data_IF_712974663457
#
_entry.id   IF_712974663457
#
_cell.length_a   1.000
_cell.length_b   1.000
_cell.length_c   1.000
_cell.angle_alpha   90.00
_cell.angle_beta   90.00
_cell.angle_gamma   90.00
#
_symmetry.space_group_name_H-M   'P 1'
#
loop_
_entity.id
_entity.type
_entity.pdbx_description
1 polymer ?
#
# COMPACT_ATOMS: atom_id res chain seq x y z
N UNK A 1 -10.38 9.85 33.56
CA UNK A 1 -9.87 8.67 32.91
C UNK A 1 -11.38 7.69 32.68
N UNK A 2 -11.57 8.10 31.03
CA UNK A 2 -12.41 7.57 30.59
C UNK A 2 -11.70 6.16 29.48
N UNK A 3 -11.97 4.83 30.27
CA UNK A 3 -10.95 3.83 29.40
C UNK A 3 -11.34 3.59 27.61
N UNK A 4 -11.22 4.29 26.91
CA UNK A 4 -11.40 3.91 25.38
C UNK A 4 -11.38 2.25 25.15
N UNK A 5 -13.09 1.66 24.83
CA UNK A 5 -13.03 0.51 24.77
C UNK A 5 -12.48 0.29 23.03
N UNK A 6 -12.27 0.99 21.95
CA UNK A 6 -11.70 0.42 20.75
C UNK A 6 -10.26 -0.21 20.78
N UNK A 7 -9.70 -0.15 21.67
CA UNK A 7 -8.38 -0.98 21.27
C UNK A 7 -8.34 -2.34 21.63
N UNK A 8 -9.56 -3.20 21.52
CA UNK A 8 -9.86 -4.62 21.26
C UNK A 8 -10.23 -4.98 20.25
N UNK A 9 -10.59 -3.86 19.47
CA UNK A 9 -11.70 -4.30 17.72
C UNK A 9 -10.86 -4.16 16.81
N UNK A 10 -10.37 -3.34 16.64
CA UNK A 10 -9.37 -2.51 15.39
C UNK A 10 -8.00 -3.98 15.64
N UNK A 11 -7.12 -4.02 16.56
CA UNK A 11 -6.09 -4.62 16.12
C UNK A 11 -6.57 -6.17 16.15
N UNK A 12 -7.28 -6.23 16.64
CA UNK A 12 -7.93 -8.13 17.05
C UNK A 12 -8.66 -8.13 15.02
N UNK A 13 -8.64 -7.21 14.69
CA UNK A 13 -9.06 -7.48 13.46
C UNK A 13 -8.67 -7.08 12.66
N UNK A 14 -6.51 -7.20 12.65
CA UNK A 14 -5.90 -6.68 12.36
C UNK A 14 -5.62 -5.16 11.16
N UNK A 15 -6.33 -4.37 12.08
CA UNK A 15 -6.49 -3.31 11.86
C UNK A 15 -5.82 -2.39 12.50
N UNK A 16 -4.69 -1.18 12.16
CA UNK A 16 -3.83 -0.24 13.12
C UNK A 16 -4.38 0.71 12.99
N UNK A 17 -4.51 1.61 14.29
CA UNK A 17 -4.70 3.47 14.56
C UNK A 17 -4.12 3.81 13.92
N UNK A 18 -3.64 4.85 13.32
CA UNK A 18 -2.52 5.28 13.31
C UNK A 18 -2.41 6.60 13.95
N UNK A 19 -3.41 7.37 14.74
CA UNK A 19 -3.24 7.48 15.89
C UNK A 19 -2.21 7.25 16.74
N UNK A 20 -2.36 5.55 17.25
CA UNK A 20 -1.51 5.23 18.39
C UNK A 20 0.08 5.47 17.82
N UNK A 21 0.43 5.63 16.60
CA UNK A 21 2.00 5.65 16.51
C UNK A 21 2.26 7.13 16.71
N UNK A 22 1.65 8.18 16.93
CA UNK A 22 2.15 9.59 17.58
C UNK A 22 2.47 9.77 19.46
N UNK A 23 3.33 10.77 19.93
CA UNK A 23 3.31 10.47 21.37
C UNK A 23 2.00 10.51 21.98
N UNK A 24 1.39 10.32 23.06
CA UNK A 24 0.43 10.05 24.21
C UNK A 24 -0.34 11.71 23.87
N UNK A 25 0.44 12.26 23.97
CA UNK A 25 0.50 14.04 24.11
C UNK A 25 -0.45 14.65 22.97
N UNK A 26 -0.37 13.92 21.62
CA UNK A 26 -0.70 14.04 20.62
C UNK A 26 -1.62 13.81 19.48
N UNK A 27 -2.45 12.17 20.63
CA UNK A 27 -3.10 11.41 20.17
C UNK A 27 -4.54 12.28 20.71
N UNK A 28 -4.80 13.27 20.21
CA UNK A 28 -6.50 13.96 19.83
C UNK A 28 -6.74 14.27 19.14
N UNK A 29 -7.40 14.79 18.33
CA UNK A 29 -8.54 15.63 17.07
C UNK A 29 -9.38 16.55 17.58
N UNK A 30 -9.92 16.48 18.79
CA UNK A 30 -10.82 17.27 19.19
C UNK A 30 -10.89 17.43 20.58
N UNK A 31 -10.83 19.06 21.02
CA UNK A 31 -10.26 19.48 22.61
C UNK A 31 -11.95 20.67 22.59
N UNK A 32 -12.55 20.01 23.65
CA UNK A 32 -13.58 21.06 24.65
C UNK A 32 -13.58 20.88 26.11
N UNK A 33 -13.83 22.16 26.55
CA UNK A 33 -13.51 22.61 27.88
C UNK A 33 -12.76 21.67 28.66
N UNK A 34 -11.04 21.82 28.03
CA UNK A 34 -10.10 20.95 28.72
C UNK A 34 -9.97 19.32 28.29
N UNK A 35 -11.15 18.75 27.88
CA UNK A 35 -11.39 17.63 27.49
C UNK A 35 -10.55 17.19 26.09
N UNK A 36 -9.52 16.59 25.79
CA UNK A 36 -9.03 16.29 24.82
C UNK A 36 -9.35 15.07 24.53
N UNK A 37 -10.14 14.48 22.89
CA UNK A 37 -10.27 13.08 22.78
C UNK A 37 -9.89 12.70 21.34
N UNK A 38 -9.69 11.52 21.08
CA UNK A 38 -9.48 11.06 20.00
C UNK A 38 -10.75 9.97 19.14
N UNK A 39 -11.28 10.79 18.25
CA UNK A 39 -12.81 10.69 18.25
C UNK A 39 -12.83 10.64 16.66
N UNK A 40 -11.98 11.02 15.60
CA UNK A 40 -11.63 10.97 14.63
C UNK A 40 -10.25 9.60 14.32
N UNK A 41 -10.43 8.70 13.29
CA UNK A 41 -9.37 7.43 13.75
C UNK A 41 -9.35 7.50 12.11
N UNK A 42 -7.80 7.19 11.62
CA UNK A 42 -7.45 6.54 10.05
C UNK A 42 -7.36 5.06 10.79
N UNK A 43 -7.68 4.08 10.00
CA UNK A 43 -7.44 2.81 10.35
C UNK A 43 -6.66 2.04 8.96
N UNK A 44 -5.79 1.56 9.27
CA UNK A 44 -4.73 0.82 7.84
C UNK A 44 -4.70 -0.72 8.14
N UNK A 45 -4.70 -1.92 7.51
CA UNK A 45 -4.63 -2.99 7.34
C UNK A 45 -2.99 -3.22 8.15
N UNK A 46 -2.79 -4.28 8.47
CA UNK A 46 -1.36 -4.58 8.58
C UNK A 46 -0.21 -4.46 7.61
N UNK A 47 -0.62 -4.96 6.22
CA UNK A 47 0.06 -5.06 5.32
C UNK A 47 0.46 -3.36 4.79
N UNK A 48 -0.10 -2.69 4.66
CA UNK A 48 0.05 -1.13 4.28
C UNK A 48 1.08 -0.88 5.69
N UNK A 49 0.74 -0.98 6.56
CA UNK A 49 1.30 -0.40 8.14
C UNK A 49 2.67 -0.86 7.78
N UNK A 50 2.70 -2.35 7.59
CA UNK A 50 3.97 -2.52 7.97
C UNK A 50 5.05 -2.51 6.60
N UNK A 51 4.38 -2.41 5.13
CA UNK A 51 5.21 -2.61 4.28
C UNK A 51 5.14 -1.06 3.44
N UNK A 52 4.00 -0.18 4.07
CA UNK A 52 4.30 1.16 3.39
C UNK A 52 5.12 2.37 3.70
N UNK A 53 5.67 3.11 3.27
CA UNK A 53 6.07 3.84 3.83
C UNK A 53 5.44 5.36 4.14
N UNK A 54 4.73 5.09 5.09
CA UNK A 54 4.02 5.73 6.35
C UNK A 54 4.65 7.29 7.32
N UNK A 55 3.62 8.05 6.88
CA UNK A 55 3.78 9.27 7.63
C UNK A 55 1.91 9.36 8.06
N UNK A 56 2.35 9.92 9.23
CA UNK A 56 0.82 10.45 9.61
C UNK A 56 0.83 11.67 10.78
N UNK A 57 0.22 12.35 10.74
CA UNK A 57 0.19 13.53 11.75
C UNK A 57 -1.43 14.12 11.89
N UNK A 58 -1.74 14.78 13.41
CA UNK A 58 -2.93 15.18 13.27
C UNK A 58 -2.28 16.82 13.00
N UNK A 59 -3.16 17.78 12.60
CA UNK A 59 -2.89 18.94 12.37
C UNK A 59 -3.62 19.97 12.92
N UNK A 60 -2.75 20.12 13.82
CA UNK A 60 -3.64 21.44 14.74
C UNK A 60 -3.68 22.40 14.43
N UNK A 61 -4.65 22.61 13.97
CA UNK A 61 -5.22 23.71 13.46
C UNK A 61 -6.46 24.78 13.86
N UNK A 62 -7.34 23.99 14.57
CA UNK A 62 -8.45 24.44 14.69
C UNK A 62 -8.60 24.73 16.06
N UNK A 63 -9.18 23.12 17.08
CA UNK A 63 -9.50 22.70 18.49
C UNK A 63 -8.69 23.03 19.45
N UNK A 64 -7.69 23.82 19.51
CA UNK A 64 -6.71 24.31 20.25
C UNK A 64 -6.97 26.25 20.42
N UNK A 65 -7.16 26.66 19.06
CA UNK A 65 -7.56 27.95 18.93
C UNK A 65 -9.04 28.59 19.28
N UNK A 66 -9.15 29.93 19.82
CA UNK A 66 -10.54 30.01 20.16
C UNK A 66 -10.74 30.84 19.13
N UNK A 67 -10.78 31.01 17.36
CA UNK A 67 -11.50 31.27 16.68
C UNK A 67 -11.23 30.12 15.78
N UNK A 68 -12.25 29.11 15.05
CA UNK A 68 -12.21 27.43 14.70
C UNK A 68 -13.06 28.16 13.79
N UNK A 69 -12.59 27.06 12.65
CA UNK A 69 -13.48 26.63 11.62
C UNK A 69 -13.99 25.69 11.72
N UNK A 70 -13.38 24.88 12.92
CA UNK A 70 -14.24 23.11 12.98
C UNK A 70 -13.69 23.08 14.77
N UNK A 71 -14.23 22.25 15.46
CA UNK A 71 -14.21 22.13 16.66
C UNK A 71 -12.94 20.89 16.49
N UNK A 72 -12.66 20.11 15.54
CA UNK A 72 -11.99 18.99 14.66
C UNK A 72 -11.18 19.44 13.94
N UNK A 73 -9.50 19.03 14.79
CA UNK A 73 -8.24 19.01 14.39
C UNK A 73 -8.48 17.86 12.97
N UNK A 74 -8.02 18.48 11.88
CA UNK A 74 -7.96 17.02 10.33
C UNK A 74 -6.57 16.39 10.45
N UNK A 75 -6.82 14.69 10.12
CA UNK A 75 -5.48 14.31 10.14
C UNK A 75 -5.32 13.83 8.92
N UNK A 76 -3.91 13.59 8.49
CA UNK A 76 -3.05 13.60 7.34
C UNK A 76 -2.39 12.40 7.59
N UNK A 77 -2.38 11.29 6.69
CA UNK A 77 -1.57 10.38 5.94
C UNK A 77 -0.63 10.08 4.45
N UNK A 78 0.38 10.41 5.09
CA UNK A 78 1.19 9.91 3.92
C UNK A 78 1.62 8.60 3.52
N UNK A 79 0.78 8.49 2.29
CA UNK A 79 1.13 6.40 2.09
C UNK A 79 2.09 6.74 0.70
N UNK A 80 3.25 6.19 1.22
CA UNK A 80 4.24 5.88 -0.05
C UNK A 80 4.40 4.36 -0.06
N UNK A 81 3.54 3.56 -1.35
CA UNK A 81 3.61 2.36 -1.54
C UNK A 81 5.07 1.65 -2.16
N UNK A 82 5.72 0.95 -1.76
CA UNK A 82 7.26 0.67 -2.10
C UNK A 82 7.04 -0.43 -3.42
N UNK A 83 7.88 0.14 -4.34
CA UNK A 83 8.10 -0.64 -5.68
C UNK A 83 8.32 -2.10 -5.42
N UNK A 84 7.32 -2.70 -5.27
CA UNK A 84 7.33 -4.50 -5.66
C UNK A 84 8.53 -5.37 -6.47
N UNK A 85 9.40 -5.47 -5.31
CA UNK A 85 10.98 -6.32 -6.19
C UNK A 85 10.23 -7.42 -6.86
N UNK A 86 11.23 -7.49 -7.62
CA UNK A 86 11.13 -8.71 -9.16
C UNK A 86 11.18 -10.02 -8.01
N UNK A 87 11.55 -10.59 -7.28
CA UNK A 87 11.41 -11.76 -6.02
C UNK A 87 9.17 -11.69 -5.41
N UNK A 88 9.23 -10.67 -5.43
CA UNK A 88 7.68 -10.35 -4.99
C UNK A 88 6.60 -10.78 -5.74
N UNK A 89 7.05 -10.17 -7.13
CA UNK A 89 6.35 -10.22 -8.15
C UNK A 89 6.29 -11.96 -8.88
N UNK A 90 7.49 -12.53 -8.71
CA UNK A 90 7.59 -13.49 -8.73
C UNK A 90 7.18 -14.30 -8.13
N UNK A 91 7.01 -14.39 -6.44
CA UNK A 91 6.25 -15.25 -5.78
C UNK A 91 4.29 -15.24 -5.94
N UNK A 92 3.91 -13.64 -6.38
CA UNK A 92 2.83 -14.04 -6.98
C UNK A 92 2.03 -14.27 -8.01
N UNK A 93 3.09 -13.89 -9.08
CA UNK A 93 2.87 -15.10 -10.26
C UNK A 93 2.65 -16.70 -9.77
N UNK A 94 3.89 -17.27 -8.85
CA UNK A 94 3.69 -18.57 -8.59
C UNK A 94 2.12 -19.17 -7.68
N UNK A 95 1.95 -17.62 -7.51
CA UNK A 95 0.34 -18.26 -6.75
C UNK A 95 -0.58 -18.34 -7.41
N UNK A 96 -0.56 -17.77 -8.69
CA UNK A 96 -1.76 -17.98 -9.57
C UNK A 96 -1.74 -19.52 -10.78
N UNK A 97 -0.76 -20.08 -10.55
CA UNK A 97 -0.07 -21.02 -11.64
C UNK A 97 -0.66 -22.60 -10.79
N UNK A 98 -1.40 -23.09 -11.95
CA UNK A 98 -1.72 -23.89 -11.49
C UNK A 98 -1.03 -26.13 -11.84
N UNK A 99 0.29 -25.09 -12.96
CA UNK A 99 1.23 -26.06 -13.82
C UNK A 99 2.40 -25.17 -13.42
N UNK A 100 3.48 -25.73 -13.32
CA UNK A 100 4.88 -24.89 -12.73
C UNK A 100 5.62 -24.71 -14.10
N UNK A 101 4.93 -25.42 -15.56
CA UNK A 101 6.22 -24.98 -16.47
C UNK A 101 5.62 -23.78 -16.99
N UNK A 102 4.27 -23.18 -17.21
CA UNK A 102 3.78 -22.20 -17.66
C UNK A 102 4.25 -21.11 -17.17
N UNK A 103 4.30 -21.07 -15.36
CA UNK A 103 4.81 -19.89 -14.66
C UNK A 103 6.40 -19.33 -14.75
N UNK A 104 7.43 -20.76 -15.31
CA UNK A 104 8.44 -20.17 -15.31
C UNK A 104 9.33 -19.43 -16.46
N UNK A 105 8.02 -19.54 -17.11
CA UNK A 105 8.61 -18.48 -18.99
C UNK A 105 8.07 -16.87 -18.58
N UNK A 106 6.91 -17.18 -17.27
CA UNK A 106 6.48 -15.12 -17.15
C UNK A 106 7.23 -14.94 -15.90
N UNK A 107 7.75 -16.09 -14.88
CA UNK A 107 8.54 -15.69 -14.30
C UNK A 107 10.28 -15.15 -14.69
N UNK A 108 10.56 -15.93 -15.63
CA UNK A 108 11.62 -15.77 -16.67
C UNK A 108 11.83 -14.18 -16.84
N UNK A 109 10.31 -13.70 -18.04
CA UNK A 109 10.34 -12.57 -18.50
C UNK A 109 10.16 -11.41 -17.36
N UNK A 110 9.47 -11.75 -15.89
CA UNK A 110 9.77 -11.00 -15.20
C UNK A 110 11.15 -10.66 -14.45
N UNK A 111 11.75 -12.01 -14.09
CA UNK A 111 13.49 -11.41 -13.65
C UNK A 111 14.41 -11.31 -14.45
N UNK A 112 14.03 -10.95 -15.87
CA UNK A 112 14.88 -10.79 -16.81
C UNK A 112 15.38 -9.55 -16.68
N UNK A 113 16.44 -9.46 -15.71
CA UNK A 113 17.22 -8.07 -15.89
C UNK A 113 18.03 -7.94 -16.86
N UNK A 114 17.52 -8.69 -18.19
CA UNK A 114 18.25 -8.24 -19.32
C UNK A 114 18.04 -6.32 -19.37
N UNK A 115 17.98 -5.89 -18.27
CA UNK A 115 17.91 -4.18 -18.31
C UNK A 115 19.50 -3.68 -17.55
N UNK A 116 20.11 -4.58 -16.52
CA UNK A 116 21.18 -4.11 -15.58
C UNK A 116 22.65 -3.60 -16.29
N UNK A 117 22.82 -3.66 -17.70
CA UNK A 117 23.44 -3.18 -18.79
C UNK A 117 22.77 -2.19 -19.70
N UNK A 118 22.01 -1.31 -19.89
CA UNK A 118 22.03 -0.55 -20.67
C UNK A 118 22.11 0.78 -20.07
N UNK A 119 22.74 1.71 -19.88
CA UNK A 119 23.65 2.59 -19.33
C UNK A 119 23.70 3.11 -20.50
N UNK A 120 23.98 2.25 -21.83
CA UNK A 120 24.25 2.75 -23.12
C UNK A 120 23.27 2.12 -24.01
N UNK A 121 22.55 3.27 -24.92
CA UNK A 121 21.47 2.75 -25.58
C UNK A 121 20.05 2.05 -25.53
N UNK A 122 19.25 3.06 -25.21
CA UNK A 122 17.97 2.99 -25.58
C UNK A 122 16.88 2.65 -24.98
N UNK A 123 16.12 2.50 -23.77
CA UNK A 123 14.52 2.55 -23.77
C UNK A 123 13.66 1.16 -23.42
N UNK A 124 13.99 1.62 -22.22
CA UNK A 124 12.89 0.54 -21.04
C UNK A 124 11.35 0.05 -21.36
N UNK A 125 11.01 1.00 -22.59
CA UNK A 125 9.24 0.56 -22.67
C UNK A 125 9.27 -1.10 -23.24
N UNK A 126 10.34 -1.35 -23.83
CA UNK A 126 10.11 -2.88 -24.91
C UNK A 126 9.93 -3.98 -24.38
N UNK A 127 10.27 -3.97 -23.01
CA UNK A 127 10.67 -5.02 -22.35
C UNK A 127 8.95 -5.16 -21.23
N UNK A 128 8.48 -4.20 -20.89
CA UNK A 128 6.99 -4.48 -20.13
C UNK A 128 6.02 -4.39 -21.25
N UNK A 129 6.16 -3.93 -22.59
CA UNK A 129 5.08 -4.35 -23.89
C UNK A 129 5.34 -5.72 -24.30
N UNK A 130 6.15 -6.26 -24.02
CA UNK A 130 6.25 -7.92 -24.38
C UNK A 130 5.74 -8.94 -23.16
N UNK A 131 5.91 -8.30 -21.82
CA UNK A 131 5.54 -9.11 -20.90
C UNK A 131 3.87 -9.09 -20.90
N UNK A 132 3.31 -7.43 -21.20
CA UNK A 132 1.83 -7.52 -21.12
C UNK A 132 1.16 -8.82 -21.97
N UNK A 133 1.92 -8.52 -23.30
CA UNK A 133 1.54 -9.07 -24.78
C UNK A 133 1.48 -10.83 -24.51
N UNK A 134 2.29 -10.97 -23.62
CA UNK A 134 2.09 -12.88 -22.63
C UNK A 134 1.09 -12.91 -21.75
N UNK A 135 0.91 -11.71 -21.03
CA UNK A 135 -0.13 -11.96 -20.16
C UNK A 135 -1.52 -12.22 -20.75
N UNK A 136 -1.67 -11.60 -21.31
CA UNK A 136 -2.99 -11.17 -22.36
C UNK A 136 -3.32 -12.62 -23.24
N UNK A 137 -2.31 -12.91 -23.46
CA UNK A 137 -2.42 -14.40 -24.47
C UNK A 137 -2.63 -15.50 -23.37
N UNK A 138 -2.04 -15.32 -22.35
CA UNK A 138 -2.74 -16.22 -21.48
C UNK A 138 -3.85 -16.55 -20.55
N UNK A 139 -4.59 -15.56 -20.30
CA UNK A 139 -5.77 -15.75 -20.64
C UNK A 139 -6.72 -16.06 -21.10
N UNK A 140 -7.73 -17.51 -20.05
CA UNK A 140 -8.43 -18.00 -20.42
C UNK A 140 -8.00 -19.41 -20.91
N UNK A 141 -6.75 -19.84 -20.64
CA UNK A 141 -5.81 -20.93 -20.36
C UNK A 141 -5.68 -21.12 -19.29
N UNK A 142 -5.28 -20.56 -18.38
CA UNK A 142 -4.30 -20.86 -17.33
C UNK A 142 -4.29 -19.44 -15.89
N UNK A 143 -5.16 -18.17 -16.73
CA UNK A 143 -5.18 -17.10 -16.37
C UNK A 143 -6.83 -16.91 -15.63
N UNK A 144 -7.04 -16.73 -15.10
CA UNK A 144 -8.40 -15.80 -15.30
C UNK A 144 -7.95 -13.99 -15.44
N UNK A 145 -9.36 -13.52 -15.69
CA UNK A 145 -8.96 -12.38 -16.00
C UNK A 145 -8.62 -11.13 -14.94
N UNK A 146 -8.60 -11.64 -13.81
CA UNK A 146 -8.87 -10.84 -12.27
C UNK A 146 -7.37 -11.33 -12.11
N UNK A 147 -6.63 -12.68 -12.31
CA UNK A 147 -5.24 -12.71 -12.17
C UNK A 147 -4.38 -12.17 -13.31
N UNK A 148 -4.66 -11.71 -14.34
CA UNK A 148 -4.14 -10.84 -15.32
C UNK A 148 -4.39 -9.53 -14.73
N UNK A 149 -5.25 -8.77 -14.86
CA UNK A 149 -4.79 -7.38 -14.19
C UNK A 149 -3.98 -6.96 -13.11
N UNK A 150 -4.24 -8.02 -12.26
CA UNK A 150 -3.48 -8.23 -10.84
C UNK A 150 -1.55 -7.94 -11.51
N UNK A 151 -1.39 -9.04 -12.61
CA UNK A 151 -0.11 -9.08 -13.12
C UNK A 151 0.31 -7.71 -14.08
N UNK A 152 -1.15 -7.48 -14.47
CA UNK A 152 -0.42 -5.84 -15.79
C UNK A 152 -0.21 -4.97 -14.09
N UNK A 153 -1.41 -4.79 -13.39
CA UNK A 153 -0.87 -3.72 -12.63
C UNK A 153 0.53 -3.89 -11.74
N UNK A 154 1.19 -4.90 -11.49
CA UNK A 154 2.88 -5.25 -11.13
C UNK A 154 3.71 -4.84 -11.88
N UNK A 155 3.55 -5.25 -12.77
CA UNK A 155 4.19 -5.02 -14.55
C UNK A 155 4.67 -3.35 -14.33
N UNK A 156 3.15 -2.49 -14.16
CA UNK A 156 3.22 -1.14 -14.22
C UNK A 156 3.86 -0.39 -13.30
N UNK A 157 3.97 -0.87 -11.93
CA UNK A 157 4.21 -0.81 -10.70
C UNK A 157 5.91 -1.12 -10.85
N UNK A 158 6.80 -2.10 -11.42
CA UNK A 158 7.99 -2.18 -11.55
C UNK A 158 8.76 -1.47 -12.84
N UNK A 159 8.07 -0.97 -13.60
CA UNK A 159 8.60 0.08 -14.42
C UNK A 159 8.21 1.24 -15.43
N UNK A 160 7.41 1.94 -14.20
CA UNK A 160 6.95 3.46 -14.18
C UNK A 160 8.06 4.26 -12.85
#
# INVERSE_FOLDING_TARGET
MGSFRDRRDSQGRGLHALLETLPEGQRYTYDFDRNSQAIDHILVGENLFVNAALEYEVVHVNSEFAVQTSDHDPQVVRLRLLRPTSDEVCAVVQSFITNDDDGRDLQRRMSSEKGQSAAASGRPHHAHRGLQTQVQKDVGKWLTGSQADVLMMLSAAMFG
#
